data_IF_606954220576
#
_entry.id   IF_606954220576
#
_cell.length_a   1.000
_cell.length_b   1.000
_cell.length_c   1.000
_cell.angle_alpha   90.00
_cell.angle_beta   90.00
_cell.angle_gamma   90.00
#
_symmetry.space_group_name_H-M   'P 1'
#
loop_
_entity.id
_entity.type
_entity.pdbx_description
1 polymer ?
#
# COMPACT_ATOMS: atom_id res chain seq x y z
N UNK A 1 1.69 5.87 -24.16
CA UNK A 1 0.68 5.83 -23.44
C UNK A 1 0.78 5.72 -21.96
N UNK A 2 0.46 7.55 -21.61
CA UNK A 2 0.76 8.36 -20.43
C UNK A 2 0.41 7.21 -19.20
N UNK A 3 1.60 7.06 -18.11
CA UNK A 3 0.91 6.78 -17.28
C UNK A 3 0.43 6.81 -16.10
N UNK A 4 -0.88 7.12 -15.33
CA UNK A 4 -1.81 7.84 -14.49
C UNK A 4 -0.76 8.09 -13.26
N UNK A 5 -0.25 8.98 -13.17
CA UNK A 5 0.84 9.43 -11.78
C UNK A 5 -0.66 10.23 -10.66
N UNK A 6 -0.95 9.62 -9.28
CA UNK A 6 -1.15 10.08 -8.45
C UNK A 6 0.21 10.90 -7.46
N UNK A 7 -1.14 11.93 -6.74
CA UNK A 7 -0.16 11.86 -5.72
C UNK A 7 -0.11 11.01 -4.62
N UNK A 8 0.38 11.60 -3.15
CA UNK A 8 0.44 10.58 -1.89
C UNK A 8 -1.06 10.49 -1.50
N UNK A 9 -1.25 9.09 -1.66
CA UNK A 9 -2.94 8.86 -1.26
C UNK A 9 -3.27 7.99 0.11
N UNK A 10 -3.86 8.71 0.72
CA UNK A 10 -4.37 8.21 2.13
C UNK A 10 -5.88 7.41 2.37
N UNK A 11 -5.63 5.95 2.61
CA UNK A 11 -6.65 4.97 2.61
C UNK A 11 -6.72 4.95 4.02
N UNK A 12 -7.75 5.53 4.83
CA UNK A 12 -7.76 5.41 6.36
C UNK A 12 -9.26 5.29 6.54
N UNK A 13 -9.45 4.41 7.16
CA UNK A 13 -11.32 4.11 7.87
C UNK A 13 -11.23 3.71 7.12
N UNK A 14 -11.71 3.56 6.27
CA UNK A 14 -12.87 3.03 5.13
C UNK A 14 -12.12 2.27 3.81
N UNK A 15 -12.07 0.96 3.57
CA UNK A 15 -12.26 0.24 2.33
C UNK A 15 -12.44 0.68 1.02
N UNK A 16 -13.51 1.55 0.76
CA UNK A 16 -13.83 2.51 -0.15
C UNK A 16 -12.53 3.19 -0.44
N UNK A 17 -11.98 3.96 0.01
CA UNK A 17 -11.20 4.96 0.16
C UNK A 17 -9.92 4.29 -0.88
N UNK A 18 -9.92 2.79 -1.31
CA UNK A 18 -9.11 1.82 -1.93
C UNK A 18 -9.42 2.70 -3.18
N UNK A 19 -10.56 2.87 -4.00
CA UNK A 19 -10.98 3.76 -4.74
C UNK A 19 -9.95 4.34 -5.43
N UNK A 20 -9.66 5.34 -4.73
CA UNK A 20 -8.56 6.31 -5.18
C UNK A 20 -7.44 6.31 -5.67
N UNK A 21 -7.18 4.53 -5.48
CA UNK A 21 -5.46 3.93 -6.62
C UNK A 21 -5.92 3.96 -8.08
N UNK A 22 -7.49 3.92 -8.58
CA UNK A 22 -8.14 3.30 -9.98
C UNK A 22 -7.31 3.92 -10.96
N UNK A 23 -6.70 3.29 -11.83
CA UNK A 23 -5.97 3.16 -12.68
C UNK A 23 -4.85 4.18 -12.55
N UNK A 24 -4.22 4.30 -10.99
CA UNK A 24 -3.12 5.08 -10.49
C UNK A 24 -1.57 3.47 -11.18
N UNK A 25 -0.40 4.69 -12.12
CA UNK A 25 0.51 3.38 -12.03
C UNK A 25 1.56 4.21 -11.08
N UNK A 26 1.43 5.19 -10.70
CA UNK A 26 2.82 5.56 -10.40
C UNK A 26 2.16 6.50 -8.87
N UNK A 27 2.45 6.07 -7.89
CA UNK A 27 2.33 6.95 -6.66
C UNK A 27 3.19 7.98 -6.37
N UNK A 28 3.43 9.11 -6.50
CA UNK A 28 4.52 10.11 -6.35
C UNK A 28 4.47 10.68 -5.13
N UNK A 29 4.81 9.83 -4.06
CA UNK A 29 4.65 10.67 -2.85
C UNK A 29 4.27 9.10 -1.87
N UNK A 30 3.70 9.38 -1.00
CA UNK A 30 3.81 8.64 -0.28
C UNK A 30 2.37 7.29 0.43
N UNK A 31 2.25 5.96 0.32
CA UNK A 31 0.75 5.30 -0.06
C UNK A 31 0.72 5.09 1.64
N UNK A 32 -0.56 5.76 2.45
CA UNK A 32 -1.14 5.12 3.96
C UNK A 32 -2.30 3.83 3.55
N UNK A 33 -2.02 3.20 4.19
CA UNK A 33 -3.06 2.23 4.58
C UNK A 33 -3.43 1.88 6.00
N UNK A 34 -4.50 2.11 6.15
CA UNK A 34 -4.50 2.38 7.50
C UNK A 34 -5.73 2.65 8.65
N UNK A 35 -6.11 2.35 9.79
CA UNK A 35 -6.96 2.59 10.56
C UNK A 35 -7.92 1.90 10.54
N UNK A 36 -8.06 0.79 9.78
CA UNK A 36 -9.21 -0.02 9.73
C UNK A 36 -9.53 -1.50 10.76
N UNK A 37 -10.49 -0.83 11.54
CA UNK A 37 -10.50 -2.02 12.74
C UNK A 37 -11.77 -2.84 12.64
N UNK A 38 -12.63 -3.02 11.55
CA UNK A 38 -13.68 -3.69 11.95
C UNK A 38 -14.13 -3.83 10.90
N UNK A 39 -13.54 -4.61 10.07
CA UNK A 39 -13.44 -5.52 8.53
C UNK A 39 -13.38 -6.73 8.79
N UNK A 40 -13.93 -7.36 7.77
CA UNK A 40 -13.60 -8.76 7.35
C UNK A 40 -12.70 -8.90 5.75
N UNK A 41 -12.14 -10.06 5.26
CA UNK A 41 -11.77 -10.04 4.35
C UNK A 41 -12.73 -9.93 3.20
N UNK A 42 -13.73 -10.14 3.02
CA UNK A 42 -14.58 -9.95 2.38
C UNK A 42 -14.74 -8.53 2.02
N UNK A 43 -14.55 -7.48 2.63
CA UNK A 43 -14.64 -6.34 2.69
C UNK A 43 -13.58 -5.92 1.75
N UNK A 44 -12.41 -6.45 1.34
CA UNK A 44 -11.05 -6.63 0.82
C UNK A 44 -11.66 -7.01 -0.84
N UNK A 45 -12.28 -8.04 -0.73
CA UNK A 45 -12.47 -9.02 -1.99
C UNK A 45 -12.83 -8.03 -2.93
N UNK A 46 -12.53 -8.38 -4.03
CA UNK A 46 -12.76 -7.91 -5.45
C UNK A 46 -12.16 -6.20 -5.51
N UNK A 47 -11.20 -6.13 -4.68
CA UNK A 47 -10.26 -4.86 -4.86
C UNK A 47 -8.97 -5.23 -5.31
N UNK A 48 -8.66 -4.35 -6.69
CA UNK A 48 -7.23 -5.33 -7.02
C UNK A 48 -6.96 -3.93 -8.34
N UNK A 49 -5.35 -3.61 -7.76
CA UNK A 49 -4.77 -2.55 -8.86
C UNK A 49 -3.82 -2.68 -9.11
N UNK A 50 -3.85 -3.79 -10.48
CA UNK A 50 -3.14 -4.27 -11.05
C UNK A 50 -2.05 -3.41 -12.10
N UNK A 51 -2.39 -1.95 -12.04
CA UNK A 51 -1.70 -0.86 -12.47
C UNK A 51 -1.05 0.13 -11.60
N UNK A 52 -1.21 -0.11 -10.67
CA UNK A 52 0.38 0.13 -9.45
C UNK A 52 1.50 -0.73 -9.97
N UNK A 53 2.58 -0.07 -10.10
CA UNK A 53 3.92 -0.63 -10.17
C UNK A 53 4.94 0.17 -9.30
N UNK A 54 4.56 1.29 -8.63
CA UNK A 54 5.72 2.36 -8.15
C UNK A 54 5.26 2.72 -6.62
N UNK A 55 5.25 2.81 -5.68
CA UNK A 55 5.53 4.27 -4.89
C UNK A 55 6.64 5.13 -4.88
N UNK A 56 6.78 6.57 -4.97
CA UNK A 56 8.20 6.88 -4.90
C UNK A 56 8.85 7.45 -3.95
N UNK A 57 8.16 7.45 -2.38
CA UNK A 57 8.36 7.66 -1.29
C UNK A 57 8.80 6.60 -0.56
N UNK A 58 7.58 6.28 0.42
CA UNK A 58 7.29 5.28 1.12
C UNK A 58 5.38 4.77 1.42
N UNK A 59 5.73 3.67 2.40
CA UNK A 59 4.41 2.82 2.01
C UNK A 59 4.17 2.51 3.69
N UNK A 60 3.25 3.04 4.20
CA UNK A 60 2.75 2.59 5.80
C UNK A 60 1.15 1.98 5.77
N UNK A 61 1.46 0.47 6.08
CA UNK A 61 0.41 -0.64 6.38
C UNK A 61 0.54 -0.38 8.30
N UNK A 62 -0.76 -0.01 9.02
CA UNK A 62 -0.79 -0.18 10.17
C UNK A 62 -2.46 -0.33 10.18
N UNK A 63 -2.66 -1.35 11.16
CA UNK A 63 -3.83 -1.68 11.95
C UNK A 63 -4.52 -1.76 10.93
N UNK A 64 -4.80 -2.70 10.03
CA UNK A 64 -5.64 -2.87 8.80
C UNK A 64 -6.40 -4.41 9.19
N UNK A 65 -7.28 -4.60 9.61
CA UNK A 65 -8.14 -5.79 10.40
C UNK A 65 -8.98 -6.26 8.70
N UNK A 66 -8.73 -8.06 8.83
CA UNK A 66 -9.48 -8.50 7.78
C UNK A 66 -8.40 -8.47 6.07
N UNK A 67 -7.61 -7.94 6.44
CA UNK A 67 -6.66 -7.87 5.44
C UNK A 67 -5.62 -8.77 5.80
N UNK A 68 -5.66 -10.12 5.12
CA UNK A 68 -4.87 -11.35 4.83
C UNK A 68 -3.39 -10.96 3.75
N UNK A 69 -3.73 -10.74 2.61
CA UNK A 69 -2.36 -10.84 2.08
C UNK A 69 -2.44 -9.25 0.78
N UNK A 70 -1.56 -8.55 0.73
CA UNK A 70 -1.41 -7.74 -0.45
C UNK A 70 -0.83 -7.91 -1.75
N UNK A 71 -0.73 -9.59 -1.57
CA UNK A 71 -0.54 -9.75 -3.16
C UNK A 71 -1.94 -9.60 -4.49
N UNK A 72 -2.95 -9.65 -3.85
CA UNK A 72 -4.41 -9.55 -4.52
C UNK A 72 -4.95 -8.20 -4.59
N UNK A 73 -4.16 -7.38 -3.80
CA UNK A 73 -4.55 -6.06 -3.82
C UNK A 73 -3.32 -5.12 -5.11
N UNK A 74 -1.86 -5.42 -4.57
CA UNK A 74 -1.01 -5.01 -5.17
C UNK A 74 -0.14 -5.88 -6.05
N UNK A 75 -0.86 -6.57 -7.37
CA UNK A 75 -0.04 -7.97 -8.12
C UNK A 75 1.12 -7.46 -8.39
N UNK A 76 1.45 -6.01 -8.97
CA UNK A 76 2.24 -5.76 -9.70
C UNK A 76 3.19 -4.76 -8.83
N UNK A 77 3.20 -4.31 -8.00
CA UNK A 77 3.69 -3.24 -7.26
C UNK A 77 5.01 -3.95 -7.18
N UNK A 78 5.92 -3.25 -7.67
CA UNK A 78 7.29 -3.65 -7.81
C UNK A 78 8.47 -2.98 -7.19
N UNK A 79 8.21 -1.44 -7.21
CA UNK A 79 9.20 -0.37 -6.55
C UNK A 79 8.76 0.36 -5.39
N UNK A 80 9.60 0.13 -4.62
CA UNK A 80 9.22 1.02 -3.47
C UNK A 80 10.60 1.92 -3.14
N UNK A 81 10.43 3.67 -3.80
CA UNK A 81 11.45 4.61 -4.15
C UNK A 81 12.50 4.85 -3.19
N UNK A 82 11.93 4.64 -2.12
CA UNK A 82 12.70 5.31 -0.79
C UNK A 82 13.59 6.51 -0.89
N UNK A 83 12.73 7.63 -1.91
CA UNK A 83 13.26 8.72 -1.91
C UNK A 83 13.03 10.11 -0.51
N UNK A 84 12.01 9.50 0.21
CA UNK A 84 11.61 10.01 1.55
C UNK A 84 11.29 8.35 2.48
N UNK A 85 12.00 8.46 3.46
CA UNK A 85 11.65 7.42 4.01
C UNK A 85 11.11 7.75 5.37
N UNK A 86 9.97 6.70 5.88
CA UNK A 86 9.57 7.38 7.32
C UNK A 86 10.85 7.09 8.28
N UNK A 87 11.34 8.01 8.93
CA UNK A 87 11.93 8.65 10.17
C UNK A 87 11.10 8.55 11.46
N UNK A 88 11.55 6.99 12.17
CA UNK A 88 10.91 7.54 13.50
C UNK A 88 12.26 7.46 14.36
N UNK A 89 12.86 8.66 15.35
CA UNK A 89 13.59 8.16 16.37
C UNK A 89 15.01 7.78 15.31
N UNK A 90 15.06 6.35 15.62
CA UNK A 90 16.51 5.69 15.41
C UNK A 90 16.09 4.78 13.84
N UNK A 91 15.05 4.67 13.66
CA UNK A 91 14.68 3.69 12.34
C UNK A 91 14.12 4.79 10.96
N UNK A 92 14.45 4.32 9.97
CA UNK A 92 13.99 5.09 8.41
C UNK A 92 13.93 3.66 7.89
N UNK A 93 12.40 3.45 7.47
CA UNK A 93 11.99 2.54 6.54
C UNK A 93 11.02 2.98 5.12
N UNK A 94 11.42 2.76 4.11
CA UNK A 94 10.61 2.85 3.18
C UNK A 94 9.26 1.72 2.83
N UNK A 95 9.00 0.99 3.60
CA UNK A 95 7.72 -0.02 4.13
C UNK A 95 7.78 -0.15 5.12
N UNK A 96 6.95 0.11 5.91
CA UNK A 96 6.32 -0.36 7.54
C UNK A 96 4.90 -0.82 7.54
N UNK A 97 5.18 -2.19 7.97
CA UNK A 97 3.87 -3.06 8.26
C UNK A 97 4.01 -3.22 9.92
N UNK A 98 3.31 -2.84 10.76
CA UNK A 98 2.71 -2.65 11.56
C UNK A 98 0.95 -3.09 12.45
N UNK A 99 0.78 -3.69 13.49
CA UNK A 99 -0.15 -4.40 14.05
C UNK A 99 -0.92 -4.37 12.93
N UNK A 100 -0.64 -5.53 12.06
CA UNK A 100 -1.53 -6.00 11.01
C UNK A 100 -1.67 -7.52 11.69
N UNK A 101 -3.06 -7.86 11.95
CA UNK A 101 -3.34 -9.12 13.05
C UNK A 101 -3.20 -10.53 11.83
N UNK A 102 -4.02 -9.91 10.49
CA UNK A 102 -4.45 -11.33 9.76
C UNK A 102 -3.70 -11.00 8.70
N UNK A 103 -2.48 -10.65 8.36
CA UNK A 103 -1.55 -10.31 7.13
C UNK A 103 -0.61 -11.55 7.46
N UNK A 104 -0.72 -12.37 6.80
CA UNK A 104 -0.55 -13.90 6.68
C UNK A 104 0.94 -13.85 5.53
N UNK A 105 0.78 -13.04 4.32
CA UNK A 105 1.68 -12.68 3.02
C UNK A 105 2.07 -11.17 2.88
N UNK A 106 3.58 -11.13 2.93
CA UNK A 106 3.86 -9.41 2.16
C UNK A 106 4.29 -10.25 1.23
N UNK A 107 3.87 -10.12 -0.42
CA UNK A 107 5.28 -10.52 -1.11
C UNK A 107 5.26 -9.75 -2.28
N UNK A 108 5.87 -8.65 -2.12
CA UNK A 108 6.29 -7.69 -3.69
C UNK A 108 7.03 -8.23 -4.12
N UNK A 109 7.22 -8.15 -5.37
CA UNK A 109 8.24 -8.26 -6.53
C UNK A 109 9.11 -6.56 -6.38
N UNK A 110 9.67 -6.60 -5.35
CA UNK A 110 10.29 -5.61 -5.05
C UNK A 110 11.73 -5.43 -5.33
N UNK A 111 12.54 -5.17 -6.23
CA UNK A 111 13.63 -5.56 -7.05
C UNK A 111 14.58 -4.79 -6.27
N UNK A 112 15.49 -5.10 -5.55
CA UNK A 112 16.75 -4.21 -4.65
C UNK A 112 17.29 -3.80 -6.10
N UNK A 113 17.11 -2.48 -6.46
CA UNK A 113 18.57 -2.10 -7.46
C UNK A 113 19.59 -1.62 -6.76
#
# INVERSE_FOLDING_TARGET
MNAKVCSTIDIRNEPSQLNNLQGCRIVNGILYFVLMDNFTYLDFDGFSFPNLIEVTEYVVLFRVIGLTTLRTLFPNLAFIGGKKLLTKEKYSAALTIFDMPDLTEVRCKCRKI
#
